data_IF_980617678367
#
_entry.id   IF_980617678367
#
_cell.length_a   1.000
_cell.length_b   1.000
_cell.length_c   1.000
_cell.angle_alpha   90.00
_cell.angle_beta   90.00
_cell.angle_gamma   90.00
#
_symmetry.space_group_name_H-M   'P 1'
#
loop_
_entity.id
_entity.type
_entity.pdbx_description
1 polymer ?
#
# COMPACT_ATOMS: atom_id res chain seq x y z
N UNK A 1 23.71 25.09 -33.03
CA UNK A 1 22.50 23.94 -32.69
C UNK A 1 22.42 23.66 -31.70
N UNK A 2 20.83 24.77 -31.83
CA UNK A 2 20.35 24.20 -30.23
C UNK A 2 19.48 23.12 -30.19
N UNK A 3 20.02 21.97 -29.82
CA UNK A 3 19.28 20.74 -28.87
C UNK A 3 18.64 21.02 -28.51
N UNK A 4 16.96 20.95 -28.52
CA UNK A 4 15.95 21.12 -27.74
C UNK A 4 15.95 20.05 -26.69
N UNK A 5 16.01 20.98 -25.02
CA UNK A 5 15.89 20.33 -23.94
C UNK A 5 14.16 19.26 -24.10
N UNK A 6 14.24 18.14 -24.51
CA UNK A 6 12.92 17.19 -24.50
C UNK A 6 12.66 17.63 -22.67
N UNK A 7 11.73 17.91 -22.42
CA UNK A 7 11.73 18.06 -21.23
C UNK A 7 10.86 16.40 -21.16
N UNK A 8 11.37 15.85 -20.56
CA UNK A 8 11.03 13.99 -20.31
C UNK A 8 9.45 14.67 -19.53
N UNK A 9 7.90 14.52 -20.16
CA UNK A 9 7.11 14.42 -19.38
C UNK A 9 7.10 13.17 -18.47
N UNK A 10 7.03 13.69 -17.11
CA UNK A 10 7.04 12.09 -16.06
C UNK A 10 5.60 11.68 -16.76
N UNK A 11 5.37 10.66 -16.98
CA UNK A 11 4.38 9.60 -17.54
C UNK A 11 4.21 9.68 -15.85
N UNK A 12 3.22 10.24 -15.19
CA UNK A 12 2.34 9.99 -13.96
C UNK A 12 1.55 8.69 -14.07
N UNK A 13 2.13 7.18 -13.96
CA UNK A 13 2.05 6.03 -13.84
C UNK A 13 1.16 6.03 -12.46
N UNK A 14 -0.40 6.06 -13.10
CA UNK A 14 -1.44 5.73 -11.78
C UNK A 14 -1.57 4.17 -12.26
N UNK A 15 -0.34 4.05 -10.95
CA UNK A 15 -0.64 2.61 -10.73
C UNK A 15 -1.98 1.28 -11.13
N UNK A 16 -1.72 0.95 -11.50
CA UNK A 16 -2.81 -0.24 -11.74
C UNK A 16 -3.19 -0.55 -9.83
N UNK A 17 -4.77 -0.96 -9.41
CA UNK A 17 -5.27 -1.10 -8.42
C UNK A 17 -4.33 -2.42 -7.65
N UNK A 18 -3.54 -2.00 -6.52
CA UNK A 18 -2.48 -3.00 -5.98
C UNK A 18 -3.72 -3.88 -5.50
N UNK A 19 -4.63 -4.92 -5.39
CA UNK A 19 -5.45 -5.93 -5.62
C UNK A 19 -6.58 -5.82 -6.28
N UNK A 20 -7.06 -6.66 -7.04
CA UNK A 20 -7.90 -6.50 -7.83
C UNK A 20 -9.11 -7.90 -7.67
N UNK A 21 -9.62 -7.93 -7.95
CA UNK A 21 -11.68 -8.99 -7.87
C UNK A 21 -10.99 -10.25 -8.15
N UNK A 22 -9.91 -10.79 -8.56
CA UNK A 22 -9.37 -12.31 -8.48
C UNK A 22 -8.63 -12.68 -7.56
N UNK A 23 -7.98 -11.17 -6.84
CA UNK A 23 -7.10 -11.56 -6.02
C UNK A 23 -7.63 -11.76 -4.58
N UNK A 24 -8.68 -10.78 -4.15
CA UNK A 24 -9.96 -11.24 -3.12
C UNK A 24 -10.48 -12.17 -3.36
N UNK A 25 -11.09 -13.14 -4.70
CA UNK A 25 -11.88 -14.11 -4.39
C UNK A 25 -10.87 -15.20 -3.94
N UNK A 26 -9.14 -15.42 -4.70
CA UNK A 26 -8.34 -15.88 -4.16
C UNK A 26 -8.35 -16.38 -2.41
N UNK A 27 -8.12 -15.03 -1.50
CA UNK A 27 -8.27 -15.07 -0.44
C UNK A 27 -8.93 -15.56 0.12
N UNK A 28 -10.31 -15.13 0.16
CA UNK A 28 -11.42 -15.65 0.26
C UNK A 28 -11.44 -17.68 0.32
N UNK A 29 -11.48 -17.43 -0.75
CA UNK A 29 -11.35 -19.28 -1.25
C UNK A 29 -10.46 -20.10 -0.51
N UNK A 30 -9.33 -19.24 0.04
CA UNK A 30 -8.37 -19.90 0.90
C UNK A 30 -8.05 -19.96 2.55
N UNK A 31 -9.26 -19.21 3.12
CA UNK A 31 -9.39 -18.40 4.25
C UNK A 31 -10.83 -18.93 4.77
N UNK A 32 -11.64 -18.82 4.37
CA UNK A 32 -13.04 -19.35 4.64
C UNK A 32 -14.08 -19.97 2.67
N UNK A 33 -13.48 -20.91 2.01
CA UNK A 33 -13.95 -21.82 0.97
C UNK A 33 -15.20 -21.78 1.01
N UNK A 34 -16.26 -21.58 2.14
CA UNK A 34 -17.99 -21.72 2.18
C UNK A 34 -18.39 -20.78 2.14
N UNK A 35 -17.72 -19.30 1.97
CA UNK A 35 -18.05 -17.63 2.03
C UNK A 35 -18.01 -17.51 0.80
N UNK A 36 -19.49 -17.51 0.58
CA UNK A 36 -19.66 -16.96 -1.47
C UNK A 36 -20.17 -15.02 -0.71
N UNK A 37 -18.87 -14.30 -1.79
CA UNK A 37 -18.99 -12.98 -1.45
C UNK A 37 -19.51 -12.39 -2.44
N UNK A 38 -20.00 -11.46 -2.99
CA UNK A 38 -20.83 -10.73 -4.37
C UNK A 38 -19.22 -10.10 -5.01
N UNK A 39 -19.32 -9.80 -6.12
CA UNK A 39 -18.67 -8.66 -6.37
C UNK A 39 -18.58 -7.40 -6.26
N UNK A 40 -20.20 -6.99 -5.59
CA UNK A 40 -20.45 -5.73 -4.87
C UNK A 40 -19.38 -5.72 -3.94
N UNK A 41 -19.39 -6.26 -2.98
CA UNK A 41 -18.74 -6.64 -1.73
C UNK A 41 -17.45 -6.56 -1.64
N UNK A 42 -16.92 -7.41 -2.51
CA UNK A 42 -15.64 -7.38 -3.36
C UNK A 42 -14.70 -5.73 -3.65
N UNK A 43 -15.25 -5.22 -4.25
CA UNK A 43 -15.00 -3.57 -4.57
C UNK A 43 -15.34 -2.92 -3.54
N UNK A 44 -16.55 -2.63 -2.38
CA UNK A 44 -16.11 -1.84 -1.07
C UNK A 44 -14.82 -2.22 -0.04
N UNK A 45 -14.67 -3.67 -0.61
CA UNK A 45 -13.47 -4.50 0.27
C UNK A 45 -11.70 -3.58 -0.24
N UNK A 46 -11.96 -3.49 -1.54
CA UNK A 46 -10.55 -3.30 -2.44
C UNK A 46 -11.02 -1.88 -2.03
N UNK A 47 -12.15 -1.15 -2.35
CA UNK A 47 -12.16 0.39 -1.71
C UNK A 47 -11.26 1.02 -0.44
N UNK A 48 -12.38 0.29 0.37
CA UNK A 48 -11.82 0.71 1.59
C UNK A 48 -9.92 0.03 2.43
N UNK A 49 -9.86 -1.07 1.47
CA UNK A 49 -8.28 -1.04 1.30
C UNK A 49 -7.17 -0.26 1.10
N UNK A 50 -8.20 0.60 -0.35
CA UNK A 50 -7.15 1.56 -0.74
C UNK A 50 -7.40 2.52 0.00
N UNK A 51 -8.50 3.29 0.70
CA UNK A 51 -8.15 4.57 1.51
C UNK A 51 -7.06 4.04 2.61
N UNK A 52 -7.18 2.82 3.15
CA UNK A 52 -6.30 2.73 4.69
C UNK A 52 -4.92 2.60 4.00
N UNK A 53 -4.73 2.41 2.87
CA UNK A 53 -3.20 2.43 2.00
C UNK A 53 -2.53 3.80 2.47
N UNK A 54 -3.64 4.19 1.09
CA UNK A 54 -3.64 5.99 1.63
C UNK A 54 -3.24 6.69 2.47
N UNK A 55 -3.60 6.47 3.76
CA UNK A 55 -3.89 6.29 4.87
C UNK A 55 -2.25 6.55 5.58
N UNK A 56 -2.11 4.81 5.31
CA UNK A 56 -0.59 4.62 5.92
C UNK A 56 0.27 5.37 5.24
N UNK A 57 0.24 5.29 3.71
CA UNK A 57 1.20 5.78 3.02
C UNK A 57 1.66 7.39 3.67
N UNK A 58 0.67 8.13 3.77
CA UNK A 58 0.37 9.62 4.60
C UNK A 58 1.02 9.92 5.72
N UNK A 59 0.93 8.94 6.55
CA UNK A 59 1.66 8.61 8.06
C UNK A 59 3.03 8.03 7.36
N UNK A 60 3.41 6.98 6.76
CA UNK A 60 4.87 6.64 7.09
C UNK A 60 5.51 8.14 6.15
N UNK A 61 5.15 8.60 5.41
CA UNK A 61 5.71 9.81 4.90
C UNK A 61 6.08 10.56 6.02
N UNK A 62 5.26 11.15 6.97
CA UNK A 62 5.02 12.20 8.30
C UNK A 62 6.53 11.71 9.34
N UNK A 63 6.20 10.33 9.46
CA UNK A 63 7.37 9.77 10.26
C UNK A 63 8.67 9.79 9.37
N UNK A 64 8.85 9.31 8.67
CA UNK A 64 9.99 9.67 7.85
C UNK A 64 10.45 11.35 7.61
N UNK A 65 9.73 12.36 7.69
CA UNK A 65 9.92 13.48 7.83
C UNK A 65 10.17 13.85 9.34
N UNK A 66 9.22 13.42 10.25
CA UNK A 66 9.96 13.47 11.81
C UNK A 66 11.47 13.06 12.19
N UNK A 67 11.75 12.27 11.29
CA UNK A 67 13.19 11.80 11.96
C UNK A 67 14.15 12.75 10.91
N UNK A 68 13.83 13.75 10.27
CA UNK A 68 14.37 14.59 9.02
C UNK A 68 14.76 13.38 7.84
N UNK A 69 14.33 12.43 7.66
CA UNK A 69 14.80 11.28 6.65
C UNK A 69 14.07 12.09 5.11
N UNK A 70 14.77 11.97 4.16
CA UNK A 70 15.06 11.97 2.34
C UNK A 70 14.00 11.20 2.46
N UNK A 71 14.08 10.11 2.45
CA UNK A 71 13.20 8.56 2.16
C UNK A 71 12.25 8.40 3.08
N UNK A 72 11.12 7.15 2.74
CA UNK A 72 10.12 6.61 3.62
C UNK A 72 11.13 5.25 3.66
N UNK A 73 12.04 4.58 4.91
CA UNK A 73 11.86 3.65 5.31
C UNK A 73 11.60 2.52 6.25
N UNK A 74 11.51 1.38 6.06
CA UNK A 74 10.87 -0.13 6.89
C UNK A 74 10.43 0.67 8.18
N UNK A 75 11.38 0.90 9.17
CA UNK A 75 11.01 1.84 10.50
C UNK A 75 9.98 2.33 10.71
N UNK A 76 9.77 3.07 9.64
CA UNK A 76 8.88 4.86 9.51
C UNK A 76 7.40 3.54 9.34
N UNK A 77 7.08 2.56 8.37
CA UNK A 77 5.91 2.25 7.87
C UNK A 77 5.48 1.21 9.01
N UNK A 78 6.61 0.70 9.93
CA UNK A 78 6.53 -0.31 11.37
C UNK A 78 5.94 0.80 12.26
N UNK A 79 6.39 1.97 12.62
CA UNK A 79 6.39 2.72 13.38
C UNK A 79 4.65 3.39 13.11
N UNK A 80 4.26 3.85 11.67
CA UNK A 80 2.52 4.01 11.19
C UNK A 80 1.67 3.06 11.37
N UNK A 81 2.52 1.47 10.94
CA UNK A 81 1.50 0.59 11.72
C UNK A 81 0.59 0.40 12.72
N UNK A 82 2.26 0.42 13.90
CA UNK A 82 1.91 0.61 15.32
C UNK A 82 0.83 1.50 15.44
N UNK A 83 1.09 2.86 14.82
CA UNK A 83 -0.18 3.88 15.79
C UNK A 83 -1.28 4.14 15.18
N UNK A 84 -1.84 3.67 13.77
CA UNK A 84 -2.52 3.51 12.73
C UNK A 84 -3.35 2.08 12.73
N UNK A 85 -2.68 0.93 13.29
CA UNK A 85 -3.41 -0.45 12.68
C UNK A 85 -3.19 -1.40 14.24
N UNK A 86 -4.61 -1.59 14.46
CA UNK A 86 -4.70 -2.47 15.89
C UNK A 86 -4.08 -4.19 15.39
N UNK A 87 -3.48 -3.84 14.27
CA UNK A 87 -2.55 -5.19 13.81
C UNK A 87 -1.77 -5.50 14.37
N UNK A 88 -1.32 -6.16 15.32
CA UNK A 88 -0.45 -7.18 16.44
C UNK A 88 0.65 -6.93 14.85
N UNK A 89 1.66 -6.48 15.03
CA UNK A 89 2.70 -7.01 13.85
C UNK A 89 3.56 -8.01 14.53
N UNK A 90 3.54 -9.43 14.11
CA UNK A 90 4.54 -10.15 14.90
C UNK A 90 5.84 -9.55 14.22
N UNK A 91 6.98 -9.58 14.92
CA UNK A 91 8.41 -8.75 14.80
C UNK A 91 9.21 -9.56 13.56
N UNK A 92 8.45 -10.75 13.21
CA UNK A 92 9.08 -11.21 12.27
C UNK A 92 8.92 -11.15 10.13
N UNK A 93 8.90 -9.87 10.58
CA UNK A 93 9.19 -8.90 9.14
C UNK A 93 9.93 -8.87 8.91
N UNK A 94 10.94 -9.51 8.11
CA UNK A 94 12.23 -9.94 7.71
C UNK A 94 13.10 -8.70 7.12
N UNK A 95 13.86 -8.57 7.87
CA UNK A 95 15.09 -7.30 7.77
C UNK A 95 15.55 -7.32 6.08
N UNK A 96 15.27 -7.90 5.11
CA UNK A 96 15.55 -7.86 3.71
C UNK A 96 14.20 -7.06 3.07
N UNK A 97 14.59 -6.04 2.80
CA UNK A 97 13.61 -4.86 1.54
C UNK A 97 14.76 -4.54 0.85
N UNK A 98 15.10 -5.32 -0.50
CA UNK A 98 16.22 -4.99 -1.18
C UNK A 98 16.17 -3.93 -2.20
#
# INVERSE_FOLDING_TARGET
MDETKKNFEKQDYIGSDIINLDNIKKYIAILEPNLCITNDICVLLIESLSDYLDDLISVSVKMAKHRKGLYVQKKDVLEALKRYSNVILLDDINDSWY
#
